data_IF_559806520584
#
_entry.id   IF_559806520584
#
_cell.length_a   1.000
_cell.length_b   1.000
_cell.length_c   1.000
_cell.angle_alpha   90.00
_cell.angle_beta   90.00
_cell.angle_gamma   90.00
#
_symmetry.space_group_name_H-M   'P 1'
#
loop_
_entity.id
_entity.type
_entity.pdbx_description
1 polymer ?
#
# COMPACT_ATOMS: atom_id res chain seq x y z
N UNK A 1 -21.41 4.87 5.57
CA UNK A 1 -19.83 5.54 5.60
C UNK A 1 -19.26 5.37 4.27
N UNK A 2 -18.70 6.18 3.69
CA UNK A 2 -18.57 6.89 2.50
C UNK A 2 -17.08 6.12 1.83
N UNK A 3 -16.31 5.80 3.08
CA UNK A 3 -15.10 4.79 2.67
C UNK A 3 -14.94 3.70 3.46
N UNK A 4 -14.42 2.82 3.26
CA UNK A 4 -13.61 1.51 4.25
C UNK A 4 -12.34 1.39 4.30
N UNK A 5 -11.73 0.91 5.34
CA UNK A 5 -10.55 1.43 5.38
C UNK A 5 -9.82 -0.49 5.25
N UNK A 6 -9.08 -0.74 4.57
CA UNK A 6 -7.92 -1.89 4.29
C UNK A 6 -6.83 -2.09 4.98
N UNK A 7 -6.14 -2.90 5.84
CA UNK A 7 -5.10 -3.30 6.21
C UNK A 7 -4.69 -4.59 6.36
N UNK A 8 -3.38 -4.86 7.02
CA UNK A 8 -2.66 -6.52 6.61
C UNK A 8 -3.57 -7.52 8.14
N UNK A 9 -3.84 -6.67 8.60
CA UNK A 9 -4.70 -7.44 10.16
C UNK A 9 -3.57 -7.75 10.90
N UNK A 10 -2.30 -7.06 10.95
CA UNK A 10 -1.26 -6.88 12.09
C UNK A 10 -1.83 -7.07 13.32
N UNK A 11 -1.45 -7.98 14.42
CA UNK A 11 -2.14 -7.82 15.81
C UNK A 11 -2.27 -6.40 16.71
N UNK A 12 -1.21 -5.56 15.99
CA UNK A 12 -1.57 -4.44 16.77
C UNK A 12 -2.58 -3.09 16.07
N UNK A 13 -2.93 -3.46 15.27
CA UNK A 13 -4.10 -2.95 14.53
C UNK A 13 -5.80 -3.58 14.70
N UNK A 14 -5.62 -4.84 15.49
CA UNK A 14 -6.82 -5.01 15.92
C UNK A 14 -7.26 -4.69 17.39
N UNK A 15 -6.52 -3.61 17.82
CA UNK A 15 -6.70 -3.31 19.11
C UNK A 15 -8.46 -2.24 19.19
N UNK A 16 -8.71 -2.75 20.34
CA UNK A 16 -10.60 -2.32 20.45
C UNK A 16 -10.18 -0.43 19.94
N UNK A 17 -9.41 0.16 19.85
CA UNK A 17 -9.92 1.83 19.93
C UNK A 17 -9.69 1.48 18.01
N UNK A 18 -8.93 1.19 17.83
CA UNK A 18 -8.95 0.62 16.47
C UNK A 18 -10.09 0.47 15.37
N UNK A 19 -10.88 -0.69 16.31
CA UNK A 19 -11.84 -1.31 15.83
C UNK A 19 -13.43 -0.56 15.98
N UNK A 20 -13.44 0.36 17.38
CA UNK A 20 -14.36 1.71 17.38
C UNK A 20 -14.26 2.64 16.74
N UNK A 21 -13.05 2.69 15.90
CA UNK A 21 -13.01 3.90 14.99
C UNK A 21 -12.78 4.14 13.61
N UNK A 22 -12.46 2.42 13.00
CA UNK A 22 -12.51 2.87 11.52
C UNK A 22 -13.51 1.70 11.19
N UNK A 23 -14.29 1.48 10.21
CA UNK A 23 -14.80 0.55 9.43
C UNK A 23 -13.88 0.15 8.68
N UNK A 24 -13.46 -1.11 9.55
CA UNK A 24 -12.14 -2.11 8.33
C UNK A 24 -12.99 -3.19 7.59
N UNK A 25 -12.52 -3.30 6.48
CA UNK A 25 -12.77 -4.30 5.93
C UNK A 25 -12.50 -5.43 6.16
N UNK A 26 -13.61 -6.83 5.94
CA UNK A 26 -12.51 -7.52 6.39
C UNK A 26 -11.57 -8.48 5.24
N UNK A 27 -10.92 -9.10 5.94
CA UNK A 27 -9.58 -9.58 5.43
C UNK A 27 -8.53 -10.45 6.03
N UNK A 28 -8.63 -11.53 5.15
CA UNK A 28 -8.08 -13.16 5.90
C UNK A 28 -6.78 -12.23 6.34
N UNK A 29 -6.33 -13.10 7.66
CA UNK A 29 -4.83 -13.26 7.78
C UNK A 29 -3.72 -14.10 7.02
N UNK A 30 -2.50 -13.67 7.11
CA UNK A 30 -1.47 -14.18 6.32
C UNK A 30 -2.07 -14.40 4.45
N UNK A 31 -2.36 -13.11 3.74
CA UNK A 31 -2.61 -12.83 2.36
C UNK A 31 -1.82 -11.59 2.38
N UNK A 32 -0.46 -11.68 2.17
CA UNK A 32 0.88 -11.09 2.12
C UNK A 32 0.80 -10.46 0.59
N UNK A 33 0.12 -11.34 -0.84
CA UNK A 33 0.02 -11.34 -2.26
C UNK A 33 -0.96 -10.55 -2.28
N UNK A 34 -1.59 -10.31 -1.17
CA UNK A 34 -3.07 -9.07 -1.86
C UNK A 34 -2.75 -7.64 -1.20
N UNK A 35 -2.23 -7.39 -0.98
CA UNK A 35 -1.84 -5.71 -0.31
C UNK A 35 -1.26 -5.12 -1.59
N UNK A 36 -2.64 -4.02 -2.07
CA UNK A 36 -2.24 -2.63 -3.17
C UNK A 36 -1.27 -2.23 -2.77
N UNK A 37 -0.83 -1.85 -1.27
CA UNK A 37 -0.13 -0.70 -0.64
C UNK A 37 1.35 -1.37 -0.73
N UNK A 38 1.83 -2.50 -1.29
CA UNK A 38 2.96 -3.08 -1.07
C UNK A 38 3.49 -2.93 -2.32
N UNK A 39 2.62 -3.38 -3.25
CA UNK A 39 2.98 -3.54 -4.51
C UNK A 39 3.14 -1.69 -5.27
N UNK A 40 2.69 -0.93 -4.07
CA UNK A 40 2.98 0.75 -4.24
C UNK A 40 4.43 1.36 -3.75
N UNK A 41 4.69 0.59 -2.38
CA UNK A 41 5.92 0.41 -1.42
C UNK A 41 7.20 -0.47 -2.72
N UNK A 42 6.81 -1.05 -3.54
CA UNK A 42 7.77 -1.67 -4.71
C UNK A 42 8.12 -0.70 -5.56
N UNK A 43 6.82 -0.41 -6.09
CA UNK A 43 7.15 0.65 -7.48
C UNK A 43 8.26 1.82 -6.45
N UNK A 44 7.32 2.43 -5.42
CA UNK A 44 8.49 3.55 -5.08
C UNK A 44 9.97 4.00 -5.00
N UNK A 45 10.27 2.34 -4.18
CA UNK A 45 11.95 1.47 -4.25
C UNK A 45 12.29 1.95 -5.25
N UNK A 46 11.31 1.05 -5.79
CA UNK A 46 12.48 1.30 -7.37
C UNK A 46 12.67 2.63 -8.14
N UNK A 47 11.31 3.40 -7.61
CA UNK A 47 11.56 4.85 -8.31
C UNK A 47 12.85 5.90 -7.71
N UNK A 48 12.87 5.50 -6.30
CA UNK A 48 14.17 6.27 -5.73
C UNK A 48 15.29 5.71 -5.66
N UNK A 49 15.34 4.44 -6.05
CA UNK A 49 16.52 3.57 -6.51
C UNK A 49 17.16 4.04 -7.75
N UNK A 50 16.18 3.95 -8.66
CA UNK A 50 16.90 4.37 -9.77
C UNK A 50 16.94 6.29 -10.13
N UNK A 51 16.91 6.71 -8.82
CA UNK A 51 17.59 8.22 -9.22
C UNK A 51 19.03 8.07 -9.82
N UNK A 52 19.35 9.15 -10.10
CA UNK A 52 20.50 9.87 -10.69
C UNK A 52 21.08 11.37 -10.12
N UNK A 53 21.39 12.05 -9.02
CA UNK A 53 22.27 11.03 -8.23
C UNK A 53 21.47 9.99 -7.26
N UNK A 54 21.91 9.49 -7.18
CA UNK A 54 21.24 8.38 -5.68
C UNK A 54 21.13 9.34 -4.64
N UNK A 55 20.23 9.12 -3.59
CA UNK A 55 20.21 9.82 -2.33
C UNK A 55 21.49 9.52 -1.53
N UNK A 56 22.29 10.18 -0.66
CA UNK A 56 23.71 10.11 -0.48
C UNK A 56 23.23 10.16 1.26
N UNK A 57 22.00 10.56 2.10
CA UNK A 57 22.20 10.82 3.23
C UNK A 57 20.43 10.79 3.50
N UNK A 58 19.90 10.69 4.82
CA UNK A 58 18.47 10.72 4.77
C UNK A 58 17.49 11.98 4.47
N UNK A 59 17.86 12.98 4.78
CA UNK A 59 17.44 13.81 4.00
C UNK A 59 17.24 14.09 2.91
N UNK A 60 18.41 13.75 1.77
CA UNK A 60 17.79 13.50 0.52
C UNK A 60 17.31 12.67 0.44
N UNK A 61 17.05 10.88 0.90
CA UNK A 61 16.23 9.69 0.83
C UNK A 61 14.51 10.56 1.36
N UNK A 62 14.65 11.06 2.25
CA UNK A 62 13.54 11.58 2.58
C UNK A 62 12.39 12.62 1.87
N UNK A 63 13.33 13.53 0.86
CA UNK A 63 13.25 14.17 0.09
C UNK A 63 12.62 13.89 -1.40
N UNK A 64 13.45 12.81 -2.25
CA UNK A 64 13.02 11.80 -2.89
C UNK A 64 12.68 10.70 -2.62
N UNK A 65 11.85 10.24 -1.61
CA UNK A 65 10.24 9.35 -1.66
C UNK A 65 9.25 10.22 -1.61
N UNK A 66 9.23 11.61 -1.15
CA UNK A 66 8.34 12.47 -1.17
C UNK A 66 8.21 13.28 -2.83
N UNK A 67 9.27 13.31 -3.40
CA UNK A 67 9.00 13.76 -4.44
C UNK A 67 8.53 12.40 -5.89
N UNK A 68 9.14 11.31 -5.52
CA UNK A 68 8.51 10.00 -6.11
C UNK A 68 7.22 9.90 -5.77
N UNK A 69 6.55 9.99 -4.68
CA UNK A 69 5.64 10.06 -3.80
C UNK A 69 4.11 11.00 -4.83
N UNK A 70 4.74 12.52 -4.72
CA UNK A 70 3.61 13.18 -5.48
C UNK A 70 3.94 13.23 -6.86
N UNK A 71 4.92 13.12 -7.64
CA UNK A 71 4.76 12.13 -8.78
C UNK A 71 4.45 10.90 -9.82
N UNK A 72 3.60 9.60 -8.29
CA UNK A 72 3.11 8.67 -8.78
C UNK A 72 1.87 9.60 -9.90
N UNK A 73 1.40 8.75 -11.01
CA UNK A 73 -0.16 8.81 -11.44
C UNK A 73 -1.16 8.62 -10.79
N UNK A 74 -1.89 9.61 -10.57
CA UNK A 74 -3.11 8.50 -10.03
C UNK A 74 -4.11 7.81 -10.76
N UNK A 75 -3.98 7.49 -11.81
CA UNK A 75 -3.69 5.91 -12.97
C UNK A 75 -3.12 5.02 -11.67
N UNK A 76 -2.10 5.10 -12.08
CA UNK A 76 -1.40 3.85 -10.77
C UNK A 76 -2.28 3.18 -9.80
N UNK A 77 -2.48 4.64 -8.91
CA UNK A 77 -3.26 4.33 -7.35
C UNK A 77 -4.70 3.39 -8.35
N UNK A 78 -4.87 3.99 -8.89
CA UNK A 78 -6.56 3.92 -9.17
C UNK A 78 -6.46 1.92 -10.03
N UNK A 79 -5.48 1.66 -10.59
CA UNK A 79 -5.24 0.49 -11.27
C UNK A 79 -4.93 -0.69 -10.18
N UNK A 80 -4.61 -0.29 -9.44
CA UNK A 80 -4.17 -0.81 -7.60
C UNK A 80 -5.32 -1.08 -7.27
N UNK A 81 -5.98 -0.46 -6.90
CA UNK A 81 -7.40 -0.43 -5.86
C UNK A 81 -8.43 -1.38 -7.15
N UNK A 82 -8.23 -1.16 -8.39
CA UNK A 82 -9.26 -1.73 -8.96
C UNK A 82 -9.20 -3.66 -8.99
N UNK A 83 -6.98 -3.73 -8.99
CA UNK A 83 -6.81 -5.10 -8.96
C UNK A 83 -7.23 -5.71 -8.14
N UNK A 84 -7.49 -5.01 -6.91
CA UNK A 84 -8.04 -5.73 -5.71
C UNK A 84 -9.20 -6.99 -5.71
N UNK A 85 -10.31 -6.42 -6.58
CA UNK A 85 -11.11 -7.57 -7.09
C UNK A 85 -10.63 -8.99 -7.62
N UNK A 86 -9.35 -8.71 -8.44
CA UNK A 86 -8.91 -9.84 -9.55
C UNK A 86 -7.93 -11.14 -8.41
N UNK A 87 -7.17 -10.10 -7.39
CA UNK A 87 -6.44 -10.30 -6.44
C UNK A 87 -7.18 -11.52 -5.72
N UNK A 88 -8.81 -11.16 -5.05
CA UNK A 88 -9.10 -11.39 -3.95
C UNK A 88 -10.16 -13.20 -5.16
N UNK A 89 -10.34 -12.99 -6.34
CA UNK A 89 -10.34 -14.35 -7.29
C UNK A 89 -9.53 -14.59 -7.38
N UNK A 90 -8.75 -14.56 -7.89
CA UNK A 90 -7.14 -15.77 -8.02
C UNK A 90 -6.76 -16.41 -6.32
N UNK A 91 -7.02 -16.02 -5.37
CA UNK A 91 -7.37 -16.18 -4.10
C UNK A 91 -8.51 -17.86 -3.83
N UNK A 92 -9.57 -17.56 -4.16
CA UNK A 92 -10.52 -18.11 -4.25
C UNK A 92 -10.72 -19.41 -5.37
N UNK A 93 -9.60 -18.77 -6.36
CA UNK A 93 -9.33 -20.24 -7.25
C UNK A 93 -8.61 -20.96 -7.14
N UNK A 94 -7.74 -20.71 -6.56
CA UNK A 94 -6.54 -21.11 -6.04
C UNK A 94 -6.61 -22.85 -4.84
#
# INVERSE_FOLDING_TARGET
PDFTFMDGNARTHQGRIIRERLLEMEWPALSPNLKPIENLWDQLSCHVEGRNPAPQNLNDLRAALQEEWNAMPQQTISRLVNSMRRCCQAVIDA
#
